data_IF_538776852691
#
_entry.id   IF_538776852691
#
_cell.length_a   1.000
_cell.length_b   1.000
_cell.length_c   1.000
_cell.angle_alpha   90.00
_cell.angle_beta   90.00
_cell.angle_gamma   90.00
#
_symmetry.space_group_name_H-M   'P 1'
#
loop_
_entity.id
_entity.type
_entity.pdbx_description
1 polymer ?
#
# COMPACT_ATOMS: atom_id res chain seq x y z
N UNK A 1 7.89 -11.87 -0.69
CA UNK A 1 7.43 -10.36 -1.82
C UNK A 1 6.54 -9.98 -1.82
N UNK A 2 6.71 -8.03 -1.97
CA UNK A 2 5.54 -7.44 -0.97
C UNK A 2 3.79 -7.69 -1.39
N UNK A 3 3.73 -7.92 -2.81
CA UNK A 3 2.59 -8.46 -3.75
C UNK A 3 1.83 -9.09 -2.53
N UNK A 4 2.54 -10.51 -2.40
CA UNK A 4 2.25 -12.24 -1.88
C UNK A 4 1.63 -11.65 -0.50
N UNK A 5 2.66 -10.81 0.10
CA UNK A 5 2.22 -10.55 1.75
C UNK A 5 1.21 -9.83 1.85
N UNK A 6 1.16 -8.99 1.00
CA UNK A 6 0.05 -7.83 1.18
C UNK A 6 -1.69 -8.05 0.94
N UNK A 7 -1.52 -9.66 -0.07
CA UNK A 7 -2.87 -10.08 -0.55
C UNK A 7 -3.60 -8.91 -1.16
N UNK A 8 -2.53 -8.12 -2.28
CA UNK A 8 -3.29 -7.56 -3.11
C UNK A 8 -2.74 -7.94 -4.53
N UNK A 9 -3.95 -7.24 -5.45
CA UNK A 9 -3.36 -7.29 -6.72
C UNK A 9 -2.47 -5.80 -7.01
N UNK A 10 -2.37 -6.19 -8.21
CA UNK A 10 -1.69 -4.46 -8.65
C UNK A 10 -2.70 -3.14 -8.75
N UNK A 11 -3.91 -3.41 -9.32
CA UNK A 11 -4.87 -2.48 -9.60
C UNK A 11 -4.94 -1.56 -7.74
N UNK A 12 -4.86 -2.46 -6.78
CA UNK A 12 -4.99 -1.63 -5.38
C UNK A 12 -3.65 -1.29 -5.04
N UNK A 13 -2.22 -1.71 -5.74
CA UNK A 13 -0.91 -1.50 -5.31
C UNK A 13 -0.14 -0.21 -6.34
N UNK A 14 -1.43 -0.16 -7.18
CA UNK A 14 -0.81 0.64 -8.22
C UNK A 14 -1.34 2.09 -7.70
N UNK A 15 -0.58 3.70 -7.81
CA UNK A 15 -1.80 4.75 -7.97
C UNK A 15 -2.14 5.10 -9.25
N UNK A 16 -3.62 5.84 -9.36
CA UNK A 16 -3.86 5.62 -10.19
C UNK A 16 -3.36 6.51 -11.78
N UNK A 17 -2.64 6.73 -11.45
CA UNK A 17 -1.43 7.77 -13.20
C UNK A 17 -0.68 6.79 -13.09
N UNK A 18 0.25 5.51 -12.54
CA UNK A 18 0.85 4.67 -12.72
C UNK A 18 -0.40 3.08 -13.28
N UNK A 19 -1.44 3.46 -12.87
CA UNK A 19 -2.82 2.50 -13.43
C UNK A 19 -3.14 2.30 -15.26
N UNK A 20 -3.04 3.87 -15.17
CA UNK A 20 -3.31 4.97 -16.43
C UNK A 20 -2.23 4.13 -17.51
N UNK A 21 -0.82 4.13 -17.24
CA UNK A 21 0.94 4.73 -17.63
C UNK A 21 0.62 2.90 -17.90
N UNK A 22 0.17 1.73 -17.03
CA UNK A 22 0.10 0.30 -17.38
C UNK A 22 -1.08 -0.41 -17.55
N UNK A 23 -1.87 0.41 -18.25
CA UNK A 23 -3.21 -0.64 -18.36
C UNK A 23 -3.30 -1.96 -18.98
N UNK A 24 -2.74 -2.02 -19.84
CA UNK A 24 -1.74 -3.43 -20.99
C UNK A 24 -1.69 -4.55 -20.26
N UNK A 25 -0.47 -4.12 -19.01
CA UNK A 25 0.56 -4.83 -18.64
C UNK A 25 -0.69 -4.76 -17.06
N UNK A 26 -1.31 -4.80 -16.60
CA UNK A 26 -2.85 -4.82 -15.90
C UNK A 26 -4.01 -5.63 -16.19
N UNK A 27 -3.89 -5.29 -17.66
CA UNK A 27 -4.90 -6.91 -17.96
C UNK A 27 -3.65 -8.06 -18.61
N UNK A 28 -3.11 -8.12 -18.92
CA UNK A 28 -2.41 -9.31 -18.79
C UNK A 28 -1.68 -9.86 -17.88
N UNK A 29 -2.01 -9.17 -16.84
CA UNK A 29 -1.41 -9.42 -15.13
C UNK A 29 -0.22 -9.57 -15.40
N UNK A 30 0.73 -9.20 -16.58
CA UNK A 30 2.07 -9.10 -16.57
C UNK A 30 3.14 -8.15 -15.02
N UNK A 31 3.67 -9.40 -14.82
CA UNK A 31 4.18 -8.90 -13.10
C UNK A 31 5.51 -7.90 -13.60
N UNK A 32 5.70 -8.54 -14.40
CA UNK A 32 7.50 -8.38 -15.18
C UNK A 32 7.70 -6.59 -15.38
N UNK A 33 6.66 -6.51 -16.31
CA UNK A 33 6.87 -4.69 -16.54
C UNK A 33 6.06 -3.99 -15.54
N UNK A 34 5.26 -4.67 -14.63
CA UNK A 34 4.96 -3.44 -13.72
C UNK A 34 5.83 -3.38 -12.76
N UNK A 35 6.67 -4.38 -12.21
CA UNK A 35 7.88 -4.23 -11.30
C UNK A 35 8.81 -3.04 -12.22
N UNK A 36 9.37 -3.70 -13.27
CA UNK A 36 9.93 -2.88 -14.34
C UNK A 36 9.94 -1.34 -13.95
N UNK A 37 8.21 -1.02 -14.48
CA UNK A 37 7.60 0.31 -14.31
C UNK A 37 8.53 1.26 -12.43
N UNK A 38 7.89 0.33 -11.41
CA UNK A 38 7.85 0.28 -10.56
C UNK A 38 9.61 0.98 -9.92
N UNK A 39 10.17 -0.21 -10.38
CA UNK A 39 11.70 -0.06 -9.85
C UNK A 39 12.27 1.68 -10.63
N UNK A 40 11.90 1.79 -11.77
CA UNK A 40 11.83 2.78 -12.66
C UNK A 40 11.23 3.95 -11.65
N UNK A 41 10.08 4.21 -11.64
CA UNK A 41 8.84 5.23 -11.49
C UNK A 41 8.47 4.85 -9.70
N UNK A 42 9.43 4.88 -8.61
CA UNK A 42 8.31 4.50 -7.18
C UNK A 42 7.41 4.72 -6.82
N UNK A 43 7.24 6.27 -7.37
CA UNK A 43 6.52 7.21 -6.95
C UNK A 43 4.94 6.36 -7.43
N UNK A 44 4.85 5.60 -8.57
CA UNK A 44 3.42 4.90 -8.85
C UNK A 44 3.36 3.73 -8.00
N UNK A 45 3.98 3.27 -7.14
CA UNK A 45 3.40 2.97 -5.82
C UNK A 45 2.17 3.45 -4.91
N UNK A 46 1.27 2.94 -4.60
CA UNK A 46 0.17 3.60 -3.39
C UNK A 46 1.33 3.50 -1.76
N UNK A 47 0.76 3.98 -1.15
CA UNK A 47 1.91 4.38 0.16
C UNK A 47 1.16 4.98 1.28
N UNK A 48 1.68 4.67 2.94
CA UNK A 48 2.29 3.97 3.00
C UNK A 48 2.34 2.24 2.93
N UNK A 49 3.50 1.54 2.32
CA UNK A 49 3.00 -0.08 2.90
C UNK A 49 3.76 -0.32 4.27
N UNK A 50 3.03 -0.84 4.95
CA UNK A 50 4.04 -1.21 6.50
C UNK A 50 3.86 -2.88 6.60
N UNK A 51 5.11 -3.21 6.90
CA UNK A 51 5.70 -4.74 7.20
C UNK A 51 6.09 -5.04 8.71
N UNK A 52 5.37 -5.76 9.32
CA UNK A 52 5.61 -6.49 10.91
C UNK A 52 5.91 -8.23 10.77
N UNK A 53 6.04 -8.33 11.83
CA UNK A 53 6.15 -9.88 12.13
C UNK A 53 4.78 -10.64 12.00
N UNK A 54 3.75 -9.71 12.48
CA UNK A 54 2.17 -10.15 11.95
C UNK A 54 1.28 -10.00 10.74
N UNK A 55 2.21 -9.19 9.84
CA UNK A 55 2.16 -9.36 8.02
C UNK A 55 2.34 -7.80 7.53
N UNK A 56 1.60 -7.46 6.88
CA UNK A 56 1.71 -6.51 5.54
C UNK A 56 0.51 -5.78 5.30
N UNK A 57 0.38 -4.33 5.22
CA UNK A 57 -0.59 -3.56 5.08
C UNK A 57 -0.38 -2.10 3.88
N UNK A 58 -1.08 -2.19 3.34
CA UNK A 58 -1.55 -0.53 2.71
C UNK A 58 -1.89 0.07 3.77
N UNK A 59 -1.49 0.52 4.94
CA UNK A 59 -1.71 1.61 5.32
C UNK A 59 -2.78 2.55 5.01
N UNK A 60 -3.75 2.69 4.26
CA UNK A 60 -4.56 4.01 3.63
C UNK A 60 -6.26 3.22 3.90
N UNK A 61 -6.75 4.05 4.91
CA UNK A 61 -6.17 4.45 6.10
C UNK A 61 -4.93 3.98 7.07
N UNK A 62 -5.01 4.88 7.76
CA UNK A 62 -3.81 4.85 8.54
C UNK A 62 -4.39 3.82 9.64
N UNK A 63 -5.00 3.63 10.36
CA UNK A 63 -5.33 2.60 11.33
C UNK A 63 -5.79 1.14 10.61
N UNK A 64 -5.40 0.75 9.35
CA UNK A 64 -5.08 -0.47 8.88
C UNK A 64 -3.71 -1.17 9.63
N UNK A 65 -2.92 -0.28 10.22
CA UNK A 65 -2.19 -0.25 11.27
C UNK A 65 -2.60 -1.19 12.01
N UNK A 66 -3.12 -1.52 12.67
CA UNK A 66 -3.89 -1.66 14.09
C UNK A 66 -4.36 -3.76 13.57
N UNK A 67 -4.08 -3.71 12.35
CA UNK A 67 -4.21 -5.49 11.86
C UNK A 67 -2.90 -6.23 12.35
N UNK A 68 -2.00 -5.12 11.97
CA UNK A 68 -0.44 -5.50 12.12
C UNK A 68 0.09 -5.32 13.24
N UNK A 69 0.35 -4.55 14.22
CA UNK A 69 0.52 -4.05 15.34
C UNK A 69 0.22 -4.44 16.83
N UNK A 70 1.13 -4.72 17.82
CA UNK A 70 0.27 -5.27 19.14
C UNK A 70 0.48 -4.21 20.06
N UNK A 71 0.65 -2.45 19.52
CA UNK A 71 1.17 -1.16 20.39
C UNK A 71 0.39 -0.50 19.85
N UNK A 72 -0.76 -0.43 20.35
CA UNK A 72 -1.79 1.25 20.24
C UNK A 72 -1.09 2.29 20.82
N UNK A 73 -1.09 3.41 20.15
CA UNK A 73 -0.65 4.80 20.24
C UNK A 73 -1.96 5.48 21.72
N UNK A 74 -1.81 5.91 22.51
CA UNK A 74 -2.37 6.78 23.16
C UNK A 74 -3.50 7.60 23.24
N UNK A 75 -4.67 7.52 23.55
CA UNK A 75 -5.95 8.41 23.12
C UNK A 75 -5.64 9.96 23.67
N UNK A 76 -5.84 10.70 22.96
CA UNK A 76 -6.52 10.71 21.80
C UNK A 76 -5.31 10.70 20.48
N UNK A 77 -5.46 10.20 19.64
CA UNK A 77 -4.37 10.04 18.69
C UNK A 77 -5.43 10.59 17.35
N UNK A 78 -4.95 12.07 17.04
CA UNK A 78 -5.03 13.09 15.44
C UNK A 78 -4.39 12.61 14.49
N UNK A 79 -4.56 12.84 13.74
CA UNK A 79 -4.86 12.87 12.12
C UNK A 79 -3.40 14.41 12.35
N UNK A 80 -2.54 14.88 11.56
CA UNK A 80 -2.39 16.12 11.07
C UNK A 80 -3.15 17.47 11.18
N UNK A 81 -4.47 16.83 10.70
CA UNK A 81 -5.49 17.89 10.33
C UNK A 81 -6.94 17.70 11.64
N UNK A 82 -6.29 17.46 12.46
CA UNK A 82 -7.09 16.94 14.37
C UNK A 82 -8.58 15.85 13.35
N UNK A 83 -8.48 15.13 12.96
CA UNK A 83 -9.39 14.20 12.58
C UNK A 83 -8.83 13.22 13.71
N UNK A 84 -9.77 12.64 14.59
CA UNK A 84 -9.80 11.19 15.68
C UNK A 84 -9.87 10.16 14.85
N UNK A 85 -8.77 9.66 15.01
CA UNK A 85 -7.90 8.20 14.60
C UNK A 85 -8.65 6.78 15.96
N UNK A 86 -7.95 7.34 17.13
CA UNK A 86 -8.53 6.31 18.59
C UNK A 86 -9.24 7.42 19.60
#
# INVERSE_FOLDING_TARGET
>A
ELKGSSGLDWKHMLRPDAQSDLENALAENDSGTIIQYLIDRPAGLERPFVITGKGTRLCRPIEAIFEITDRRPQAPWLTEKGVKVI
#
